data_IF_131127709256
#
_entry.id   IF_131127709256
#
_cell.length_a   1.000
_cell.length_b   1.000
_cell.length_c   1.000
_cell.angle_alpha   90.00
_cell.angle_beta   90.00
_cell.angle_gamma   90.00
#
_symmetry.space_group_name_H-M   'P 1'
#
loop_
_entity.id
_entity.type
_entity.pdbx_description
1 polymer ?
#
# COMPACT_ATOMS: atom_id res chain seq x y z
N UNK A 1 -13.63 10.53 11.16
CA UNK A 1 -12.64 10.04 10.29
C UNK A 1 -13.85 8.70 10.78
N UNK A 2 -13.78 7.95 9.72
CA UNK A 2 -14.81 6.57 9.56
C UNK A 2 -13.83 5.40 9.17
N UNK A 3 -13.88 4.96 9.61
CA UNK A 3 -13.01 2.95 8.87
C UNK A 3 -13.67 1.90 8.85
N UNK A 4 -14.20 1.52 8.25
CA UNK A 4 -14.63 0.25 7.61
C UNK A 4 -13.44 -0.83 7.10
N UNK A 5 -13.35 -2.40 8.23
CA UNK A 5 -13.03 -3.41 7.99
C UNK A 5 -13.04 -3.92 7.18
N UNK A 6 -12.74 -4.65 6.02
CA UNK A 6 -13.72 -6.01 4.67
C UNK A 6 -12.81 -6.82 4.86
N UNK A 7 -13.82 -8.08 4.48
CA UNK A 7 -13.41 -9.38 4.50
C UNK A 7 -13.33 -10.42 3.52
N UNK A 8 -14.12 -9.51 2.45
CA UNK A 8 -14.14 -9.94 1.25
C UNK A 8 -14.21 -8.48 0.16
N UNK A 9 -14.02 -9.10 -1.59
CA UNK A 9 -13.84 -8.08 -2.06
C UNK A 9 -15.09 -7.61 -2.57
N UNK A 10 -16.01 -8.84 -2.58
CA UNK A 10 -17.86 -8.02 -2.42
C UNK A 10 -17.79 -6.80 -1.78
N UNK A 11 -17.30 -6.83 -0.73
CA UNK A 11 -17.89 -5.63 0.34
C UNK A 11 -17.53 -4.34 0.08
N UNK A 12 -16.19 -4.19 -1.22
CA UNK A 12 -15.89 -2.97 -1.87
C UNK A 12 -16.74 -1.81 -2.47
N UNK A 13 -18.07 -2.32 -2.55
CA UNK A 13 -18.26 -1.64 -3.60
C UNK A 13 -19.46 -0.01 -3.08
N UNK A 14 -19.27 0.23 -1.68
CA UNK A 14 -20.03 0.38 -0.74
C UNK A 14 -20.31 2.09 -0.75
N UNK A 15 -18.71 2.59 -0.60
CA UNK A 15 -18.41 3.92 -0.57
C UNK A 15 -17.94 5.20 -1.56
N UNK A 16 -18.77 6.03 -1.50
CA UNK A 16 -18.52 7.52 -2.43
C UNK A 16 -16.72 7.85 -2.02
N UNK A 17 -16.09 7.36 -2.92
CA UNK A 17 -14.51 7.61 -3.26
C UNK A 17 -13.54 7.20 -1.76
N UNK A 18 -13.69 6.02 -1.24
CA UNK A 18 -13.24 6.01 -0.28
C UNK A 18 -11.45 5.89 -0.44
N UNK A 19 -10.88 5.94 0.74
CA UNK A 19 -9.12 5.85 0.70
C UNK A 19 -9.02 4.41 1.24
N UNK A 20 -8.67 3.71 0.56
CA UNK A 20 -7.77 2.23 0.62
C UNK A 20 -6.81 1.81 1.12
N UNK A 21 -7.38 1.17 2.29
CA UNK A 21 -5.41 0.84 3.63
C UNK A 21 -5.01 -0.21 3.07
N UNK A 22 -4.05 -0.53 2.63
CA UNK A 22 -3.40 -1.90 2.66
C UNK A 22 -2.38 -1.68 4.04
N UNK A 23 -1.30 -1.20 3.93
CA UNK A 23 -0.32 -1.57 5.57
C UNK A 23 -0.63 0.09 6.65
N UNK A 24 -1.10 0.87 5.81
CA UNK A 24 -0.55 2.05 6.30
C UNK A 24 0.37 2.84 6.20
N UNK A 25 1.37 2.39 6.48
CA UNK A 25 2.74 2.75 6.37
C UNK A 25 3.32 4.16 5.90
N UNK A 26 2.71 4.85 5.01
CA UNK A 26 2.74 5.87 3.70
C UNK A 26 1.31 6.78 4.17
N UNK A 27 0.21 6.16 4.07
CA UNK A 27 -0.75 7.56 4.43
C UNK A 27 -1.02 7.69 5.26
N UNK A 28 -0.49 6.96 6.84
CA UNK A 28 -0.70 7.79 8.14
C UNK A 28 0.56 9.00 8.36
N UNK A 29 1.26 8.97 8.09
CA UNK A 29 2.26 9.61 7.97
C UNK A 29 1.85 11.28 7.09
N UNK A 30 1.12 11.20 5.87
CA UNK A 30 0.45 12.21 5.33
C UNK A 30 -0.45 12.53 6.06
N UNK A 31 -1.13 11.86 6.36
CA UNK A 31 -2.73 12.15 7.38
C UNK A 31 -2.02 13.09 8.83
N UNK A 32 -1.00 12.61 9.10
CA UNK A 32 -0.81 13.31 10.76
C UNK A 32 -0.21 14.49 10.15
N UNK A 33 0.82 14.38 9.21
CA UNK A 33 1.05 15.90 8.47
C UNK A 33 0.61 16.71 7.95
N UNK A 34 -0.91 16.63 8.08
CA UNK A 34 -1.80 17.48 7.18
C UNK A 34 -1.83 17.46 5.42
N UNK A 35 -0.81 16.75 4.87
CA UNK A 35 -0.76 16.72 3.26
C UNK A 35 -1.72 15.95 3.17
N UNK A 36 -2.52 15.49 3.80
CA UNK A 36 -4.08 14.34 3.18
C UNK A 36 -5.02 14.70 4.56
N UNK A 37 -6.43 14.62 3.56
CA UNK A 37 -7.39 15.37 4.41
C UNK A 37 -8.38 14.14 4.39
N UNK A 38 -8.05 13.06 3.95
CA UNK A 38 -9.08 11.75 3.95
C UNK A 38 -9.91 11.28 5.36
N UNK A 39 -10.74 11.39 4.99
CA UNK A 39 -12.21 10.86 6.39
C UNK A 39 -12.74 9.36 6.00
N UNK A 40 -12.82 9.04 4.88
CA UNK A 40 -13.44 7.91 5.26
C UNK A 40 -12.75 6.76 4.28
N UNK A 41 -12.24 5.86 5.51
CA UNK A 41 -10.67 4.50 4.55
C UNK A 41 -11.80 2.95 5.24
N UNK A 42 -11.33 2.64 4.58
CA UNK A 42 -11.76 0.83 3.57
C UNK A 42 -9.88 0.00 3.79
N UNK A 43 -10.11 -0.63 5.03
CA UNK A 43 -8.75 -1.32 5.27
C UNK A 43 -9.05 -2.92 4.39
N UNK A 44 -7.91 -3.40 3.71
CA UNK A 44 -8.43 -4.52 2.92
C UNK A 44 -7.12 -5.27 3.34
N UNK A 45 -6.63 -5.29 4.44
CA UNK A 45 -5.77 -6.49 4.82
C UNK A 45 -6.34 -7.71 5.16
N UNK A 46 -7.82 -7.69 5.33
CA UNK A 46 -7.97 -8.48 6.24
C UNK A 46 -9.35 -9.81 5.04
N UNK A 47 -8.91 -9.07 3.28
CA UNK A 47 -9.19 -9.86 2.75
C UNK A 47 -8.57 -10.88 1.99
N UNK A 48 -8.98 -12.49 1.97
CA UNK A 48 -8.15 -13.31 2.05
C UNK A 48 -7.37 -13.07 0.46
N UNK A 49 -8.73 -12.93 -0.72
CA UNK A 49 -7.85 -13.36 -2.03
C UNK A 49 -6.84 -11.97 -2.60
N UNK A 50 -6.73 -11.34 -1.71
CA UNK A 50 -5.99 -10.16 -1.93
C UNK A 50 -4.36 -10.87 -1.15
N UNK A 51 -3.84 -11.92 -0.44
CA UNK A 51 -2.84 -12.74 -0.45
C UNK A 51 -2.61 -13.55 -0.80
N UNK A 52 -2.62 -13.18 -2.47
CA UNK A 52 -2.25 -14.82 -3.07
C UNK A 52 -0.79 -14.23 -3.70
N UNK A 53 0.12 -15.17 -3.66
CA UNK A 53 0.93 -15.58 -4.94
C UNK A 53 1.10 -16.92 -5.32
N UNK A 54 1.08 -16.88 -6.43
CA UNK A 54 1.35 -18.11 -7.12
C UNK A 54 1.56 -17.74 -8.53
N UNK A 55 2.13 -19.13 -9.36
CA UNK A 55 2.10 -18.70 -10.51
C UNK A 55 1.77 -19.90 -11.41
N UNK A 56 0.94 -18.94 -12.44
CA UNK A 56 -0.82 -19.55 -13.20
C UNK A 56 -0.31 -19.30 -14.89
N UNK A 57 -0.49 -20.13 -15.50
CA UNK A 57 -0.28 -19.78 -17.36
C UNK A 57 0.73 -19.36 -17.54
N UNK A 58 1.96 -19.11 -16.90
CA UNK A 58 3.46 -18.36 -17.24
C UNK A 58 3.06 -16.72 -16.62
N UNK A 59 2.00 -16.36 -15.83
CA UNK A 59 2.25 -15.42 -15.21
C UNK A 59 2.24 -15.29 -13.66
N UNK A 60 2.91 -14.63 -13.30
CA UNK A 60 3.11 -14.26 -11.81
C UNK A 60 1.94 -13.43 -11.22
N UNK A 61 0.93 -14.17 -10.06
CA UNK A 61 0.08 -13.32 -9.71
C UNK A 61 0.63 -12.88 -8.36
N UNK A 62 0.49 -11.80 -7.71
CA UNK A 62 0.54 -11.11 -6.68
C UNK A 62 -0.39 -10.25 -6.08
N UNK A 63 -0.55 -10.81 -4.72
CA UNK A 63 -1.71 -10.28 -4.34
C UNK A 63 -1.56 -8.70 -3.77
N UNK A 64 -2.34 -7.85 -3.27
CA UNK A 64 -2.22 -6.63 -3.15
C UNK A 64 -1.83 -5.97 -1.37
N UNK A 65 -2.44 -7.20 -1.14
CA UNK A 65 -2.45 -7.07 0.90
C UNK A 65 -1.11 -8.05 0.67
N UNK A 66 -0.16 -8.72 0.34
CA UNK A 66 1.23 -9.33 0.87
C UNK A 66 1.91 -8.18 1.00
N UNK A 67 2.45 -8.51 1.73
CA UNK A 67 3.83 -7.66 2.90
C UNK A 67 4.77 -7.68 2.25
N UNK A 68 5.65 -6.67 2.06
CA UNK A 68 6.88 -7.15 1.83
C UNK A 68 7.82 -7.91 2.23
N UNK A 69 7.63 -8.03 3.83
CA UNK A 69 8.14 -9.36 4.06
C UNK A 69 7.95 -10.40 3.58
N UNK A 70 6.62 -11.14 3.16
CA UNK A 70 6.38 -12.18 2.84
C UNK A 70 6.70 -12.49 1.14
N UNK A 71 7.14 -11.08 0.34
CA UNK A 71 7.55 -11.31 -0.56
C UNK A 71 9.39 -11.35 -0.41
N UNK A 72 9.94 -11.26 0.36
CA UNK A 72 11.13 -11.14 0.19
C UNK A 72 11.46 -12.32 0.90
N UNK A 73 10.86 -13.27 1.93
CA UNK A 73 10.81 -14.63 2.50
C UNK A 73 10.21 -15.79 1.56
N UNK A 74 9.76 -15.19 -0.01
CA UNK A 74 9.26 -16.51 -0.34
C UNK A 74 10.44 -17.19 -1.37
N UNK A 75 9.84 -18.35 -0.67
CA UNK A 75 10.89 -19.47 -1.72
C UNK A 75 10.41 -19.26 -3.18
N UNK A 76 9.40 -19.26 -4.11
CA UNK A 76 8.93 -18.87 -5.56
C UNK A 76 9.86 -17.75 -5.72
N UNK A 77 9.75 -16.52 -5.46
CA UNK A 77 10.11 -15.04 -5.76
C UNK A 77 11.50 -15.62 -5.48
N UNK A 78 12.21 -16.32 -4.44
CA UNK A 78 13.61 -16.12 -4.25
C UNK A 78 14.71 -16.98 -5.74
N UNK A 79 14.16 -18.30 -6.07
CA UNK A 79 13.97 -19.22 -7.06
C UNK A 79 13.96 -18.48 -8.43
N UNK A 80 12.78 -18.45 -8.70
CA UNK A 80 12.86 -17.72 -10.04
C UNK A 80 12.20 -16.14 -10.52
N UNK A 81 11.96 -15.37 -9.85
CA UNK A 81 11.54 -14.17 -9.70
C UNK A 81 12.77 -13.43 -8.49
N UNK A 82 14.18 -13.55 -8.56
CA UNK A 82 14.66 -12.87 -7.50
C UNK A 82 15.13 -11.27 -7.19
N UNK A 83 14.72 -10.73 -8.59
CA UNK A 83 14.39 -9.12 -8.35
C UNK A 83 13.40 -8.69 -7.82
N UNK A 84 12.78 -9.46 -8.08
CA UNK A 84 10.84 -8.62 -6.60
C UNK A 84 11.42 -8.98 -5.18
N UNK A 85 12.16 -10.27 -4.92
CA UNK A 85 12.19 -10.96 -4.01
C UNK A 85 13.41 -9.45 -2.79
N UNK A 86 14.44 -9.17 -3.95
CA UNK A 86 15.50 -8.58 -3.61
C UNK A 86 14.98 -6.85 -3.52
N UNK A 87 14.12 -6.79 -4.53
CA UNK A 87 13.46 -4.85 -4.07
C UNK A 87 12.90 -5.23 -3.00
N UNK A 88 12.11 -6.13 -2.60
CA UNK A 88 11.35 -6.07 -1.72
C UNK A 88 12.14 -6.06 -0.44
N UNK A 89 13.21 -6.69 0.06
CA UNK A 89 14.19 -6.91 0.82
C UNK A 89 14.83 -5.80 1.31
N UNK A 90 15.26 -4.93 0.21
CA UNK A 90 15.80 -3.53 -0.19
C UNK A 90 14.89 -2.30 0.39
N UNK A 91 13.49 -2.69 0.74
CA UNK A 91 12.51 -1.57 0.45
C UNK A 91 12.89 -1.11 2.10
N UNK A 92 12.94 0.20 2.70
CA UNK A 92 12.29 0.49 3.61
C UNK A 92 13.24 -0.33 4.97
N UNK A 93 12.51 0.27 6.38
CA UNK A 93 13.02 -0.80 7.68
C UNK A 93 12.39 -2.17 7.28
N UNK A 94 12.94 -3.05 8.08
CA UNK A 94 12.17 -4.36 8.67
C UNK A 94 10.92 -4.13 9.54
N UNK A 95 10.70 -3.41 10.20
CA UNK A 95 9.10 -2.98 11.02
C UNK A 95 8.48 -2.58 9.82
N UNK A 96 8.93 -1.88 8.91
CA UNK A 96 7.97 -1.22 7.91
C UNK A 96 7.50 -2.12 7.55
N UNK A 97 8.23 -3.08 6.34
CA UNK A 97 8.16 -4.23 5.54
C UNK A 97 6.89 -5.33 5.95
N UNK A 98 7.12 -5.78 7.38
CA UNK A 98 6.32 -6.05 7.93
C UNK A 98 4.63 -6.20 7.93
N UNK A 99 4.65 -4.92 7.79
CA UNK A 99 3.11 -4.05 7.42
C UNK A 99 2.65 -3.68 6.21
N UNK A 100 4.22 -2.28 5.47
CA UNK A 100 3.80 -2.63 4.23
C UNK A 100 3.35 -3.43 2.70
N UNK A 101 2.61 -3.10 2.41
CA UNK A 101 1.58 -4.14 1.15
C UNK A 101 2.57 -3.60 0.11
N UNK A 102 2.28 -4.72 -1.22
CA UNK A 102 2.59 -4.35 -2.47
C UNK A 102 1.91 -3.28 -2.73
N UNK A 103 0.50 -3.79 -2.40
CA UNK A 103 -0.93 -2.77 -3.02
C UNK A 103 -0.45 -1.24 -2.70
N UNK A 104 0.25 -0.73 -1.61
CA UNK A 104 0.26 0.13 -0.48
C UNK A 104 1.17 0.80 -1.46
N UNK A 105 2.30 0.28 -1.67
CA UNK A 105 3.47 1.11 -2.41
C UNK A 105 3.52 1.19 -3.56
N UNK A 106 3.11 0.66 -4.64
CA UNK A 106 2.67 0.27 -5.99
C UNK A 106 1.93 2.04 -6.10
N UNK A 107 0.88 1.76 -5.12
CA UNK A 107 -0.35 3.16 -5.08
C UNK A 107 0.26 4.35 -4.14
N UNK A 108 1.09 4.41 -3.57
CA UNK A 108 1.86 5.51 -2.88
C UNK A 108 2.16 6.99 -3.93
N UNK A 109 1.89 8.06 -3.24
CA UNK A 109 1.75 9.01 -3.99
C UNK A 109 3.29 9.50 -3.97
N UNK A 110 3.70 10.56 -5.02
CA UNK A 110 5.10 10.90 -5.17
C UNK A 110 6.20 11.62 -3.98
N UNK A 111 7.37 11.25 -3.72
CA UNK A 111 7.90 11.91 -2.27
C UNK A 111 8.51 12.96 -3.14
N UNK A 112 8.01 13.59 -3.27
CA UNK A 112 8.53 15.39 -3.65
C UNK A 112 8.19 15.56 -2.01
N UNK A 113 9.94 17.05 -1.89
CA UNK A 113 9.64 17.61 -0.61
C UNK A 113 8.32 18.76 -0.85
N UNK A 114 8.35 19.32 -1.43
CA UNK A 114 7.13 20.15 -1.98
C UNK A 114 5.85 19.68 -1.86
N UNK A 115 5.18 18.38 -2.38
CA UNK A 115 4.00 17.54 -2.63
C UNK A 115 4.09 17.42 -1.23
N UNK A 116 5.17 16.54 -0.24
CA UNK A 116 4.70 16.66 1.25
C UNK A 116 4.59 17.53 2.34
N UNK A 117 3.85 18.68 1.67
CA UNK A 117 3.90 19.84 3.19
C UNK A 117 2.54 20.05 2.99
N UNK A 118 1.97 20.27 3.92
CA UNK A 118 0.48 21.10 4.26
C UNK A 118 -0.04 21.46 3.15
N UNK A 119 -1.36 21.54 3.08
CA UNK A 119 -2.72 21.43 2.01
C UNK A 119 -2.09 23.31 1.81
N UNK A 120 -1.92 23.84 3.34
CA UNK A 120 -2.13 25.35 3.08
C UNK A 120 -1.04 25.73 2.43
N UNK A 121 -0.07 25.51 2.99
CA UNK A 121 0.88 25.94 2.18
C UNK A 121 1.26 25.88 0.77
N UNK A 122 1.15 24.21 0.28
CA UNK A 122 0.94 23.95 -1.31
C UNK A 122 -0.12 25.18 -1.81
N UNK A 123 -1.19 25.67 -0.95
CA UNK A 123 -1.96 26.55 -2.08
C UNK A 123 -1.69 27.43 -1.82
N UNK A 124 -0.52 28.25 -0.94
CA UNK A 124 -0.03 29.28 -1.88
C UNK A 124 1.21 29.49 -2.31
N UNK A 125 1.70 28.50 -3.37
CA UNK A 125 2.75 28.29 -4.20
C UNK A 125 1.53 28.28 -5.24
N UNK A 126 2.08 28.82 -6.85
CA UNK A 126 1.75 28.89 -7.67
C UNK A 126 1.77 27.21 -8.92
N UNK A 127 0.87 25.98 -8.22
CA UNK A 127 1.11 24.93 -8.81
C UNK A 127 2.14 24.01 -8.76
N UNK A 128 2.24 22.96 -8.09
CA UNK A 128 3.65 21.92 -8.11
C UNK A 128 3.56 20.63 -9.37
#
# INVERSE_FOLDING_TARGET
MSGQVLESLHDIVSAEHPTYIGGGTDIMPLLKNEVRDDKDFVFLKKIPELHVLEEKDGELIIGAAMTLTELAESALLNSRYAAIAQAASLTASPQIRNIATVGGNIMQDRRCIYFNQPHLWRSGLAYC
#
